data_IF_715224566972
#
_entry.id   IF_715224566972
#
_cell.length_a   1.000
_cell.length_b   1.000
_cell.length_c   1.000
_cell.angle_alpha   90.00
_cell.angle_beta   90.00
_cell.angle_gamma   90.00
#
_symmetry.space_group_name_H-M   'P 1'
#
loop_
_entity.id
_entity.type
_entity.pdbx_description
1 polymer ?
#
# COMPACT_ATOMS: atom_id res chain seq x y z
N UNK A 1 -5.73 24.91 -5.02
CA UNK A 1 -5.23 24.13 -5.66
C UNK A 1 -5.32 23.07 -5.26
N UNK A 2 -5.36 22.04 -5.67
CA UNK A 2 -5.52 20.84 -5.02
C UNK A 2 -4.32 20.43 -4.42
N UNK A 3 -4.10 19.89 -3.32
CA UNK A 3 -2.83 19.17 -2.43
C UNK A 3 -2.43 18.09 -3.27
N UNK A 4 -0.80 18.49 -3.84
CA UNK A 4 -0.27 17.34 -4.21
C UNK A 4 0.38 16.23 -3.12
N UNK A 5 -0.04 14.93 -2.76
CA UNK A 5 0.48 13.63 -2.19
C UNK A 5 1.82 13.09 -2.62
N UNK A 6 2.51 13.27 -1.64
CA UNK A 6 3.59 12.47 -1.98
C UNK A 6 3.81 11.03 -1.17
N UNK A 7 4.29 9.79 -1.74
CA UNK A 7 4.35 8.30 -1.23
C UNK A 7 5.76 7.97 -1.30
N UNK A 8 6.38 6.94 -0.54
CA UNK A 8 7.28 6.31 -0.62
C UNK A 8 7.43 5.19 0.35
N UNK A 9 7.43 3.67 -0.38
CA UNK A 9 7.90 2.56 0.89
C UNK A 9 9.34 3.10 1.37
N UNK A 10 9.54 2.74 2.67
CA UNK A 10 11.23 2.99 3.45
C UNK A 10 10.91 1.44 4.08
N UNK A 11 12.24 1.39 4.41
CA UNK A 11 13.01 0.39 5.38
C UNK A 11 12.81 -0.94 4.40
N UNK A 12 12.72 -0.84 3.36
CA UNK A 12 13.14 -1.95 2.21
C UNK A 12 14.99 -2.47 2.13
N UNK A 13 15.10 -3.06 1.80
CA UNK A 13 16.53 -3.49 1.67
C UNK A 13 17.42 -2.50 0.28
N UNK A 14 16.61 -1.86 -0.55
CA UNK A 14 16.31 -1.50 -1.60
C UNK A 14 15.23 0.03 -1.60
N UNK A 15 16.52 1.17 -1.80
CA UNK A 15 15.84 2.75 -1.68
C UNK A 15 15.02 2.75 -2.90
N UNK A 16 13.26 2.65 -1.98
CA UNK A 16 12.11 3.13 -3.50
C UNK A 16 12.39 4.95 -3.73
N UNK A 17 12.13 5.00 -5.19
CA UNK A 17 12.02 6.32 -5.38
C UNK A 17 10.51 6.19 -5.13
N UNK A 18 10.10 8.21 -4.10
CA UNK A 18 9.59 8.32 -4.34
C UNK A 18 8.00 8.78 -5.32
N UNK A 19 6.92 8.78 -5.43
CA UNK A 19 5.53 8.37 -6.68
C UNK A 19 4.37 9.49 -5.66
N UNK A 20 3.88 10.30 -6.36
CA UNK A 20 2.68 11.19 -6.18
C UNK A 20 1.25 10.59 -6.50
N UNK A 21 0.77 10.46 -5.50
CA UNK A 21 -0.47 9.75 -5.61
C UNK A 21 -1.96 10.49 -5.73
N UNK A 22 -2.07 11.23 -7.14
CA UNK A 22 -3.13 12.06 -7.60
C UNK A 22 -4.48 11.03 -7.40
N UNK A 23 -5.75 12.16 -6.40
CA UNK A 23 -6.87 11.50 -5.98
C UNK A 23 -6.75 11.60 -4.72
N UNK A 24 -5.18 11.23 -4.15
CA UNK A 24 -5.61 11.19 -2.72
C UNK A 24 -5.82 12.51 -2.08
N UNK A 25 -6.90 12.16 -1.12
CA UNK A 25 -7.85 13.31 -0.15
C UNK A 25 -6.82 13.32 1.32
N UNK A 26 -6.38 12.47 1.66
CA UNK A 26 -5.53 12.70 3.07
C UNK A 26 -4.12 11.59 3.07
N UNK A 27 -3.39 11.56 4.10
CA UNK A 27 -2.18 11.04 4.32
C UNK A 27 -2.71 9.59 3.97
N UNK A 28 -3.71 8.95 4.65
CA UNK A 28 -3.63 7.55 5.22
C UNK A 28 -4.35 7.51 3.62
N UNK A 29 -5.18 7.60 2.91
CA UNK A 29 -5.06 7.37 1.36
C UNK A 29 -4.28 7.64 0.49
N UNK A 30 -3.13 8.31 0.57
CA UNK A 30 -2.07 8.29 0.04
C UNK A 30 -1.37 7.23 0.48
N UNK A 31 -0.42 6.42 1.66
CA UNK A 31 -0.08 5.20 1.83
C UNK A 31 -1.13 4.52 1.53
N UNK A 32 -2.28 3.79 1.83
CA UNK A 32 -2.88 3.00 1.35
C UNK A 32 -3.00 2.80 -0.12
N UNK A 33 -2.97 3.62 -0.93
CA UNK A 33 -2.87 3.76 -2.63
C UNK A 33 -1.71 3.29 -2.90
N UNK A 34 -0.19 3.73 -2.21
CA UNK A 34 0.82 3.45 -2.59
C UNK A 34 0.91 1.79 -2.17
N UNK A 35 0.70 1.33 -1.03
CA UNK A 35 1.11 0.16 -0.53
C UNK A 35 0.21 -0.57 -1.28
N UNK A 36 -0.80 -0.62 -1.95
CA UNK A 36 -1.71 -1.55 -2.38
C UNK A 36 -0.82 -2.11 -3.74
N UNK A 37 -0.58 -0.87 -3.93
CA UNK A 37 -0.01 -0.87 -5.47
C UNK A 37 1.47 -1.52 -5.76
N UNK A 38 2.00 -1.28 -4.52
CA UNK A 38 3.65 -2.08 -4.44
C UNK A 38 3.27 -3.77 -4.03
N UNK A 39 2.01 -3.89 -3.18
CA UNK A 39 1.92 -4.81 -2.81
C UNK A 39 1.46 -5.96 -3.69
N UNK A 40 0.32 -5.47 -4.79
CA UNK A 40 0.19 -5.93 -5.64
C UNK A 40 1.32 -6.40 -6.95
N UNK A 41 1.89 -5.48 -7.19
CA UNK A 41 2.97 -5.53 -8.28
C UNK A 41 4.15 -6.75 -7.45
N UNK A 42 4.20 -6.55 -6.06
CA UNK A 42 5.80 -7.94 -5.49
C UNK A 42 4.72 -9.00 -5.56
N UNK A 43 2.75 -9.35 -5.74
CA UNK A 43 2.83 -10.43 -5.83
C UNK A 43 2.26 -11.24 -4.66
N UNK A 44 2.51 -10.11 -3.24
CA UNK A 44 2.71 -10.65 -2.26
C UNK A 44 3.85 -10.90 -1.61
N UNK A 45 4.67 -11.26 -1.77
CA UNK A 45 5.94 -11.26 -1.61
C UNK A 45 6.29 -10.50 -0.26
N UNK A 46 6.05 -9.38 -0.35
CA UNK A 46 6.32 -8.49 0.86
C UNK A 46 5.01 -8.05 1.52
N UNK A 47 4.81 -8.87 2.81
CA UNK A 47 3.66 -8.36 3.57
C UNK A 47 3.95 -7.49 4.43
N UNK A 48 5.00 -6.33 4.90
CA UNK A 48 5.33 -5.74 6.05
C UNK A 48 6.19 -4.55 5.09
N UNK A 49 5.98 -3.29 5.92
CA UNK A 49 7.23 -2.59 5.88
C UNK A 49 6.56 -1.37 6.38
N UNK A 50 7.09 -0.24 5.71
CA UNK A 50 6.75 0.86 6.39
C UNK A 50 6.74 2.21 4.76
N UNK A 51 5.72 2.78 5.19
CA UNK A 51 5.94 4.36 4.28
C UNK A 51 5.69 5.47 4.56
N UNK A 52 6.32 6.32 3.73
CA UNK A 52 6.21 7.42 4.14
C UNK A 52 5.44 8.45 3.59
N UNK A 53 4.27 9.40 4.04
CA UNK A 53 4.12 10.12 3.00
C UNK A 53 3.70 11.30 3.33
N UNK A 54 4.49 12.55 2.52
CA UNK A 54 4.04 14.10 3.02
C UNK A 54 3.08 14.75 1.42
N UNK A 55 2.51 16.13 1.92
CA UNK A 55 2.07 17.18 1.08
C UNK A 55 2.97 18.08 0.75
N UNK A 56 3.01 18.06 -0.67
CA UNK A 56 3.70 19.63 -0.89
C UNK A 56 3.83 20.72 -0.36
N UNK A 57 4.66 21.24 0.18
CA UNK A 57 4.53 21.88 0.98
C UNK A 57 4.31 22.41 2.63
N UNK A 58 3.49 20.96 2.79
CA UNK A 58 2.96 20.38 4.27
C UNK A 58 3.77 19.55 5.38
N UNK A 59 3.22 18.97 6.03
CA UNK A 59 3.12 18.01 7.24
C UNK A 59 4.04 16.67 6.52
N UNK A 60 4.90 16.00 7.05
CA UNK A 60 5.18 14.41 6.47
C UNK A 60 4.47 13.57 7.77
N UNK A 61 3.97 12.65 7.23
CA UNK A 61 4.13 11.10 8.51
C UNK A 61 4.59 9.62 7.93
N UNK A 62 4.25 9.14 8.61
CA UNK A 62 5.08 7.18 8.29
C UNK A 62 4.04 6.46 8.98
N UNK A 63 3.35 5.76 8.10
CA UNK A 63 2.55 4.54 8.23
C UNK A 63 3.70 3.27 8.56
N UNK A 64 3.52 2.14 9.68
CA UNK A 64 3.67 1.02 8.76
C UNK A 64 2.96 0.25 8.80
N UNK A 65 2.86 -0.62 7.69
CA UNK A 65 1.88 -1.16 6.81
C UNK A 65 2.06 -2.72 7.11
N UNK A 66 0.78 -3.31 6.98
CA UNK A 66 1.15 -4.91 6.75
C UNK A 66 -0.14 -5.07 5.93
N UNK A 67 0.38 -6.37 5.09
CA UNK A 67 -0.72 -7.14 4.49
C UNK A 67 -0.96 -7.96 4.56
N UNK A 68 -2.41 -8.74 4.50
CA UNK A 68 -2.75 -10.13 4.94
C UNK A 68 -3.56 -11.11 3.82
N UNK A 69 -2.96 -11.98 3.22
CA UNK A 69 -3.78 -12.49 1.78
C UNK A 69 -4.31 -13.69 2.16
N UNK A 70 -5.48 -14.22 2.07
CA UNK A 70 -6.23 -14.90 2.48
C UNK A 70 -6.60 -15.60 0.87
N UNK A 71 -5.99 -16.85 1.08
CA UNK A 71 -5.86 -18.15 -0.35
C UNK A 71 -7.76 -18.52 0.34
N UNK A 72 -8.58 -18.22 -0.91
CA UNK A 72 -10.13 -18.73 -1.30
C UNK A 72 -9.27 -20.46 -0.62
N UNK A 73 -10.47 -20.82 0.32
CA UNK A 73 -10.66 -22.52 -0.21
C UNK A 73 -10.40 -23.41 -1.17
N UNK A 74 -9.34 -23.84 -1.61
CA UNK A 74 -9.59 -24.89 -3.30
C UNK A 74 -10.81 -25.65 -3.51
N UNK A 75 -12.09 -25.78 -2.20
CA UNK A 75 -12.75 -26.76 -2.37
C UNK A 75 -13.95 -26.34 -2.77
N UNK A 76 -14.10 -25.54 -3.16
CA UNK A 76 -15.34 -24.21 -3.88
C UNK A 76 -15.17 -23.88 -4.99
N UNK A 77 -14.04 -24.77 -5.91
CA UNK A 77 -13.58 -24.00 -7.40
C UNK A 77 -14.18 -24.57 -8.24
N UNK A 78 -15.14 -23.62 -8.93
CA UNK A 78 -15.67 -24.40 -10.22
C UNK A 78 -14.68 -23.89 -11.65
N UNK A 79 -14.03 -24.84 -12.03
CA UNK A 79 -13.34 -25.17 -13.30
C UNK A 79 -12.91 -23.87 -14.22
N UNK A 80 -13.63 -22.49 -13.90
CA UNK A 80 -13.56 -21.66 -14.84
C UNK A 80 -13.18 -20.07 -14.34
N UNK A 81 -13.37 -19.67 -13.20
CA UNK A 81 -12.96 -18.09 -12.46
C UNK A 81 -11.45 -18.17 -12.06
N UNK A 82 -11.44 -16.60 -12.63
CA UNK A 82 -9.85 -16.24 -11.97
C UNK A 82 -9.77 -16.60 -10.40
N UNK A 83 -9.14 -16.65 -9.99
CA UNK A 83 -8.66 -16.77 -8.25
C UNK A 83 -8.24 -15.35 -8.33
N UNK A 84 -9.61 -14.68 -7.66
CA UNK A 84 -9.43 -13.54 -6.60
C UNK A 84 -8.56 -13.89 -5.28
N UNK A 85 -7.42 -13.04 -5.13
CA UNK A 85 -7.03 -12.92 -3.34
C UNK A 85 -7.68 -12.22 -3.28
N UNK A 86 -8.46 -12.00 -1.79
CA UNK A 86 -8.55 -11.29 -1.36
C UNK A 86 -7.33 -10.78 0.06
N UNK A 87 -6.69 -9.11 -0.34
CA UNK A 87 -5.80 -8.65 0.27
C UNK A 87 -6.49 -7.68 1.14
N UNK A 88 -6.42 -8.00 2.82
CA UNK A 88 -6.28 -6.84 3.48
C UNK A 88 -5.21 -5.82 3.83
N UNK A 89 -4.92 -4.83 3.66
CA UNK A 89 -3.71 -4.05 3.92
C UNK A 89 -4.30 -2.92 5.28
N UNK A 90 -3.34 -3.31 6.18
CA UNK A 90 -3.85 -2.53 8.09
C UNK A 90 -2.09 -1.56 7.89
N UNK A 91 -3.18 -0.40 7.90
CA UNK A 91 -1.83 1.07 8.17
C UNK A 91 -2.13 1.36 9.78
N UNK A 92 -0.94 1.35 9.92
CA UNK A 92 -1.14 2.12 11.34
C UNK A 92 0.23 3.24 11.46
N UNK A 93 -0.36 4.44 11.82
CA UNK A 93 0.10 5.62 12.10
C UNK A 93 1.72 5.73 12.87
N UNK A 94 2.97 6.23 12.69
CA UNK A 94 4.25 6.10 13.57
C UNK A 94 4.23 7.15 14.10
N UNK A 95 4.00 7.16 15.77
CA UNK A 95 3.82 8.04 16.63
C UNK A 95 5.60 8.72 16.68
#
# INVERSE_FOLDING_TARGET
MAKQYWAQIIELDEEMTPATIPGATDHEDAADSLVADFVGAMGGEITEGAVRVWVQGGVEKVYDWKADFTMPDMDEMGDEDEMEVEGEIELTERV
#
